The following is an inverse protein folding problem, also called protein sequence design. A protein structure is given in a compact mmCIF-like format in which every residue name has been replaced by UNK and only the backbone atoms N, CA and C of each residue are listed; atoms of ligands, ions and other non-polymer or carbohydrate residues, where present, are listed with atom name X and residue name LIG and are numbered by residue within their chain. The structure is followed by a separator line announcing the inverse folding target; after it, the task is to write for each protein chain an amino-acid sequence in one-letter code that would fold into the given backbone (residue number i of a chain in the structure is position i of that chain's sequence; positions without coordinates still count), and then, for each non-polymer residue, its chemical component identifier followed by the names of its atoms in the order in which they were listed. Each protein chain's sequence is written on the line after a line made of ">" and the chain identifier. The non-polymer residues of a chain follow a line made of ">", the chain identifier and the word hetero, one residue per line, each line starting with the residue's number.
data_IF_053639944062
#
_entry.id   IF_053639944062
#
_cell.length_a   1.000
_cell.length_b   1.000
_cell.length_c   1.000
_cell.angle_alpha   90.00
_cell.angle_beta   90.00
_cell.angle_gamma   90.00
#
_symmetry.space_group_name_H-M   'P 1'
#
loop_
_entity.id
_entity.type
_entity.pdbx_description
1 polymer ?
#
# COMPACT_ATOMS: atom_id res chain seq x y z
N UNK A 1 -8.95 -7.47 -5.93
CA UNK A 1 -8.08 -6.51 -6.18
C UNK A 1 -9.13 -5.87 -7.17
N UNK A 2 -8.92 -4.24 -7.30
CA UNK A 2 -10.21 -3.76 -8.20
C UNK A 2 -9.96 -4.30 -9.70
N UNK A 3 -10.71 -3.93 -10.41
CA UNK A 3 -11.20 -4.27 -12.04
C UNK A 3 -10.72 -3.50 -12.63
N UNK A 4 -10.61 -3.58 -14.37
CA UNK A 4 -10.47 -2.30 -15.20
C UNK A 4 -11.77 -2.03 -16.13
N UNK A 5 -12.75 -1.82 -15.29
CA UNK A 5 -13.53 -1.22 -15.88
C UNK A 5 -14.44 0.20 -15.51
N UNK A 6 -13.53 0.60 -15.80
CA UNK A 6 -14.33 2.31 -14.97
C UNK A 6 -12.92 3.78 -15.16
N UNK A 7 -13.85 4.46 -15.35
CA UNK A 7 -12.76 6.03 -15.05
C UNK A 7 -12.09 5.95 -13.83
N UNK A 8 -10.62 5.84 -13.62
CA UNK A 8 -10.13 5.98 -12.36
C UNK A 8 -9.67 7.19 -11.97
N UNK A 9 -9.46 7.71 -10.88
CA UNK A 9 -8.84 9.08 -10.12
C UNK A 9 -7.50 8.17 -9.44
N UNK A 10 -6.41 9.01 -9.78
CA UNK A 10 -5.52 9.07 -8.95
C UNK A 10 -4.77 10.31 -7.93
N UNK A 11 -4.84 10.13 -7.09
CA UNK A 11 -3.91 11.02 -6.24
C UNK A 11 -2.76 10.83 -5.59
N UNK A 12 -1.93 11.73 -5.73
CA UNK A 12 -0.48 11.47 -5.02
C UNK A 12 -0.20 12.57 -3.76
N UNK A 13 0.26 12.01 -2.76
CA UNK A 13 0.68 12.49 -1.63
C UNK A 13 1.67 12.27 -1.03
N UNK A 14 2.81 12.87 -1.42
CA UNK A 14 4.37 12.90 -1.41
C UNK A 14 4.94 13.08 0.02
N UNK A 15 4.39 13.70 0.72
CA UNK A 15 4.73 13.53 2.28
C UNK A 15 3.57 13.84 3.13
N UNK A 16 2.61 12.51 2.40
CA UNK A 16 1.76 11.98 3.91
C UNK A 16 2.33 11.43 5.18
N UNK A 17 1.72 11.60 6.26
CA UNK A 17 2.07 11.36 7.39
C UNK A 17 1.36 10.54 8.17
N UNK A 18 1.20 9.57 9.63
CA UNK A 18 0.55 9.24 10.18
C UNK A 18 1.33 9.24 11.60
N UNK A 19 0.57 8.80 12.47
CA UNK A 19 0.95 8.46 13.77
C UNK A 19 1.24 7.09 14.31
N UNK A 20 2.75 6.67 14.91
CA UNK A 20 2.75 5.48 15.17
C UNK A 20 3.30 5.36 16.56
N UNK A 21 2.71 4.31 17.20
CA UNK A 21 3.54 3.76 18.77
C UNK A 21 4.75 3.24 18.80
N UNK A 22 5.23 3.46 17.75
CA UNK A 22 7.10 2.95 17.46
C UNK A 22 7.50 4.44 18.10
N UNK A 23 8.84 4.14 18.77
CA UNK A 23 9.76 4.66 18.90
C UNK A 23 9.68 6.47 18.26
N UNK A 24 9.50 6.12 17.17
CA UNK A 24 9.52 7.61 16.19
C UNK A 24 8.44 8.32 16.56
N UNK A 25 7.21 7.69 17.46
CA UNK A 25 5.86 8.83 17.35
C UNK A 25 5.25 8.83 16.21
N UNK A 26 5.79 8.99 15.18
CA UNK A 26 4.93 9.06 13.37
C UNK A 26 5.92 8.67 12.61
N UNK A 27 5.29 7.96 11.38
CA UNK A 27 5.70 7.54 10.16
C UNK A 27 5.59 9.15 8.87
N UNK A 28 6.60 8.80 8.02
CA UNK A 28 6.37 9.72 6.56
C UNK A 28 6.59 9.32 5.27
N UNK A 29 5.70 8.64 4.65
CA UNK A 29 5.72 8.08 3.45
C UNK A 29 4.72 8.79 2.07
N UNK A 30 5.14 8.42 0.97
CA UNK A 30 4.53 8.68 -0.27
C UNK A 30 3.17 7.83 0.23
N UNK A 31 1.97 8.23 -0.11
CA UNK A 31 0.96 7.63 -0.54
C UNK A 31 0.11 8.11 -1.87
N UNK A 32 -0.22 7.02 -2.56
CA UNK A 32 -0.89 7.14 -3.68
C UNK A 32 -2.09 6.52 -3.58
N UNK A 33 -3.29 7.02 -4.18
CA UNK A 33 -4.54 6.76 -3.98
C UNK A 33 -5.07 6.37 -5.58
N UNK A 34 -5.89 5.28 -6.09
CA UNK A 34 -6.80 4.49 -6.65
C UNK A 34 -7.89 4.49 -6.83
N UNK A 35 -8.62 5.31 -7.21
CA UNK A 35 -10.34 5.43 -7.11
C UNK A 35 -11.31 4.89 -8.18
N UNK A 36 -11.93 3.51 -7.91
CA UNK A 36 -13.23 3.85 -8.93
C UNK A 36 -14.54 3.90 -8.08
N UNK A 37 -15.73 3.75 -8.78
CA UNK A 37 -16.53 3.99 -7.70
C UNK A 37 -17.11 2.44 -7.29
N UNK A 38 -16.34 2.26 -6.18
CA UNK A 38 -17.07 0.87 -5.09
C UNK A 38 -15.66 0.18 -4.61
N UNK A 39 -14.42 0.80 -4.81
CA UNK A 39 -13.81 0.30 -3.79
C UNK A 39 -11.90 1.00 -4.87
N UNK A 40 -11.68 1.31 -3.34
CA UNK A 40 -10.26 2.19 -3.55
C UNK A 40 -9.15 1.32 -2.88
N UNK A 41 -7.86 2.03 -3.66
CA UNK A 41 -6.68 1.19 -3.44
C UNK A 41 -5.52 2.39 -2.94
N UNK A 42 -4.94 2.03 -2.10
CA UNK A 42 -4.26 2.74 -1.76
C UNK A 42 -2.54 1.94 -1.42
N UNK A 43 -1.60 2.93 -2.05
CA UNK A 43 -0.16 2.29 -1.94
C UNK A 43 0.27 3.61 -1.39
N UNK A 44 0.99 2.96 -0.24
CA UNK A 44 1.83 3.16 0.60
C UNK A 44 3.25 3.19 0.80
N UNK A 45 4.11 3.94 0.37
CA UNK A 45 5.45 4.01 0.49
C UNK A 45 6.64 4.86 1.31
N UNK A 46 7.23 3.61 1.84
CA UNK A 46 8.43 4.75 2.85
C UNK A 46 9.30 5.61 2.24
N UNK A 47 9.41 6.22 3.15
CA UNK A 47 10.73 7.58 2.55
C UNK A 47 12.23 7.52 3.59
N UNK A 48 11.82 6.51 4.42
CA UNK A 48 13.20 6.10 5.57
C UNK A 48 13.03 7.43 6.51
N UNK A 49 11.84 8.03 6.58
CA UNK A 49 11.98 8.60 7.82
C UNK A 49 10.60 8.10 8.74
N UNK A 50 11.00 8.03 10.22
CA UNK A 50 9.82 7.61 10.97
C UNK A 50 9.95 6.57 11.26
N UNK A 51 8.60 5.96 12.07
CA UNK A 51 8.52 4.53 12.02
C UNK A 51 8.23 4.36 10.65
N UNK A 52 8.64 2.66 10.41
CA UNK A 52 8.51 2.24 9.27
C UNK A 52 6.59 1.52 9.28
N UNK A 53 6.83 1.84 7.73
CA UNK A 53 5.12 1.31 7.69
C UNK A 53 4.38 0.14 8.16
N UNK A 54 5.35 -1.01 7.91
CA UNK A 54 5.67 -3.13 8.27
C UNK A 54 5.61 -2.76 9.55
N UNK A 55 5.91 -1.84 10.76
CA UNK A 55 5.96 -2.01 11.98
C UNK A 55 4.92 -1.30 12.78
N UNK A 56 3.87 -0.14 11.87
CA UNK A 56 2.87 0.75 11.95
C UNK A 56 1.84 0.48 10.99
N UNK A 57 1.20 -1.21 10.54
CA UNK A 57 0.25 -1.32 9.99
C UNK A 57 -0.89 -1.02 10.63
N UNK A 58 -1.11 -1.32 11.70
CA UNK A 58 -2.69 -0.72 12.85
C UNK A 58 -2.67 0.66 12.38
N UNK A 59 -1.84 1.66 12.65
CA UNK A 59 -2.08 2.99 12.70
C UNK A 59 -2.21 3.76 10.81
N UNK A 60 -0.95 2.94 10.43
CA UNK A 60 -1.03 3.55 8.78
C UNK A 60 -2.80 2.79 8.51
N UNK A 61 -2.99 1.80 8.66
CA UNK A 61 -4.58 1.37 8.21
C UNK A 61 -5.37 2.32 8.56
N UNK A 62 -5.24 2.67 10.21
CA UNK A 62 -6.50 3.66 10.60
C UNK A 62 -6.12 5.09 9.98
N UNK A 63 -4.89 5.42 9.87
CA UNK A 63 -5.02 6.65 9.56
C UNK A 63 -5.19 6.83 7.37
N UNK A 64 -5.01 5.82 6.67
CA UNK A 64 -6.17 5.48 5.79
C UNK A 64 -6.98 5.78 5.49
N UNK A 65 -7.83 4.75 6.52
CA UNK A 65 -9.35 4.78 6.89
C UNK A 65 -10.02 6.01 7.11
N UNK A 66 -9.71 6.73 8.18
CA UNK A 66 -9.66 8.29 8.12
C UNK A 66 -9.61 8.73 7.48
N UNK A 67 -8.61 9.09 6.42
CA UNK A 67 -8.62 10.06 5.31
C UNK A 67 -9.13 9.85 4.07
N UNK A 68 -9.36 8.49 3.94
CA UNK A 68 -9.59 7.69 2.57
C UNK A 68 -11.16 7.00 2.78
N UNK A 69 -11.57 6.79 3.48
CA UNK A 69 -12.25 5.88 4.47
C UNK A 69 -14.25 6.60 3.86
N UNK A 70 -14.90 5.66 2.97
CA UNK A 70 -15.43 6.07 1.92
C UNK A 70 -16.75 6.23 3.17
N UNK A 71 -17.93 7.13 2.52
CA UNK A 71 -18.99 7.10 3.08
C UNK A 71 -20.08 6.47 3.15
N UNK A 72 -19.61 4.98 2.52
CA UNK A 72 -20.16 3.95 2.33
C UNK A 72 -19.93 3.08 3.62
N UNK A 73 -18.58 3.55 4.48
CA UNK A 73 -18.08 2.15 5.28
C UNK A 73 -17.22 1.17 4.34
N UNK A 74 -16.59 1.43 3.62
CA UNK A 74 -15.80 0.12 2.86
C UNK A 74 -14.15 0.82 3.36
N UNK A 75 -13.46 0.19 3.34
CA UNK A 75 -12.16 0.77 3.77
C UNK A 75 -11.03 0.65 2.71
N UNK A 76 -10.42 1.23 2.05
CA UNK A 76 -9.77 0.70 0.92
C UNK A 76 -8.94 -0.42 0.95
N UNK A 77 -8.25 -0.98 -0.06
CA UNK A 77 -7.31 -2.41 0.14
C UNK A 77 -6.06 -1.13 0.43
N UNK A 78 -5.48 -1.80 1.01
CA UNK A 78 -3.71 -1.45 1.53
C UNK A 78 -2.79 -2.30 1.15
N UNK A 79 -1.53 -1.61 0.34
CA UNK A 79 -0.41 -1.86 0.04
C UNK A 79 0.41 -1.11 0.69
N UNK A 80 1.43 -2.03 1.10
CA UNK A 80 2.36 -1.31 1.27
C UNK A 80 3.80 -1.36 0.09
N UNK A 81 4.48 -0.59 -0.74
CA UNK A 81 5.18 -0.47 -1.57
C UNK A 81 6.75 -0.48 -1.04
N UNK A 82 7.87 -1.77 -1.66
CA UNK A 82 9.18 -1.41 -1.31
C UNK A 82 9.77 -1.21 -2.21
N UNK A 83 10.41 -0.28 -2.56
CA UNK A 83 11.74 0.02 -3.52
C UNK A 83 12.82 -0.88 -3.73
N UNK A 84 12.82 -1.18 -4.94
CA UNK A 84 14.22 -1.71 -4.86
C UNK A 84 15.33 -1.36 -4.43
N UNK A 85 16.25 -2.36 -3.42
CA UNK A 85 17.23 -1.62 -2.77
C UNK A 85 16.72 -0.51 -1.97
N UNK A 86 16.00 -1.07 -1.23
CA UNK A 86 15.32 0.26 0.28
C UNK A 86 14.81 -1.29 0.83
N UNK A 87 15.60 -1.75 1.87
CA UNK A 87 15.22 -2.91 3.47
C UNK A 87 15.51 -3.65 3.53
N UNK A 88 14.54 -5.29 3.30
CA UNK A 88 15.30 -6.07 4.40
C UNK A 88 15.97 -7.42 2.37
N UNK A 89 15.09 -6.69 1.05
CA UNK A 89 15.42 -7.37 0.15
C UNK A 89 15.80 -6.49 -1.48
N UNK A 90 16.37 -6.84 -2.21
CA UNK A 90 16.81 -6.30 -3.24
C UNK A 90 15.82 -6.12 -4.66
N UNK A 91 14.47 -6.77 -3.96
CA UNK A 91 13.55 -6.56 -5.65
C UNK A 91 12.19 -5.90 -4.61
N UNK A 92 11.79 -5.09 -5.75
CA UNK A 92 10.81 -4.39 -5.65
C UNK A 92 9.63 -5.41 -5.34
N UNK A 93 8.88 -4.77 -4.34
CA UNK A 93 7.37 -5.51 -4.13
C UNK A 93 6.44 -4.54 -3.78
N UNK A 94 5.11 -5.44 -3.34
CA UNK A 94 4.16 -4.97 -3.11
C UNK A 94 3.42 -5.70 -2.04
N UNK A 95 3.44 -5.96 -0.63
CA UNK A 95 2.49 -5.77 0.37
C UNK A 95 1.30 -5.92 0.58
N UNK A 96 0.23 -6.65 0.67
CA UNK A 96 -1.26 -5.93 0.99
C UNK A 96 -1.29 -6.21 2.78
N UNK A 97 -1.80 -5.63 3.09
CA UNK A 97 -2.82 -5.10 4.48
C UNK A 97 -3.51 -6.50 4.65
N UNK A 98 -3.98 -7.25 5.06
CA UNK A 98 -4.83 -8.47 5.22
C UNK A 98 -4.86 -8.82 6.94
N UNK A 99 -6.55 -8.56 7.03
CA UNK A 99 -6.61 -9.06 8.48
C UNK A 99 -6.57 -11.02 8.82
N UNK A 100 -6.07 -11.50 9.57
CA UNK A 100 -6.37 -12.64 9.85
C UNK A 100 -6.68 -13.02 11.36
N UNK A 101 -7.57 -13.72 11.71
CA UNK A 101 -7.89 -14.00 13.01
C UNK A 101 -7.76 -12.43 13.90
N UNK A 102 -8.07 -11.56 12.99
CA UNK A 102 -7.95 -10.39 14.39
C UNK A 102 -6.76 -9.71 13.88
N UNK A 103 -5.80 -10.15 13.48
CA UNK A 103 -4.61 -9.28 13.65
C UNK A 103 -4.26 -9.50 12.19
N UNK A 104 -3.37 -7.62 11.70
CA UNK A 104 -3.33 -7.44 10.68
C UNK A 104 -1.71 -8.18 10.55
N UNK A 105 -1.95 -8.27 9.14
CA UNK A 105 -1.07 -9.50 8.85
C UNK A 105 -0.40 -8.44 7.34
N UNK A 106 0.89 -8.65 6.85
CA UNK A 106 1.12 -8.29 5.57
C UNK A 106 1.51 -9.56 4.74
N UNK A 107 0.83 -9.49 3.27
CA UNK A 107 0.65 -10.63 2.57
C UNK A 107 1.38 -10.34 1.32
N UNK A 108 2.77 -10.86 1.09
CA UNK A 108 3.24 -10.61 -0.77
C UNK A 108 2.36 -10.96 -1.63
N UNK A 109 1.71 -9.50 -2.46
CA UNK A 109 1.13 -10.09 -3.78
C UNK A 109 1.94 -9.76 -4.92
N UNK A 110 3.26 -9.18 -4.76
CA UNK A 110 3.98 -8.79 -6.28
C UNK A 110 5.41 -8.67 -5.56
N UNK A 111 6.39 -9.83 -6.22
CA UNK A 111 6.26 -10.76 -6.90
C UNK A 111 5.27 -11.80 -6.23
N UNK A 112 4.16 -12.17 -6.84
CA UNK A 112 3.03 -13.20 -6.53
C UNK A 112 3.91 -14.44 -5.84
N UNK A 113 3.99 -14.94 -4.43
CA UNK A 113 4.31 -16.55 -3.88
C UNK A 113 3.86 -17.24 -4.58
N UNK A 114 3.90 -18.35 -4.88
CA UNK A 114 3.41 -19.07 -5.63
C UNK A 114 2.02 -19.89 -4.29
N UNK A 115 2.75 -19.72 -3.17
CA UNK A 115 1.82 -20.24 -1.89
C UNK A 115 0.93 -19.01 -1.45
N UNK A 116 0.79 -17.91 -2.29
CA UNK A 116 -1.08 -17.20 -1.92
C UNK A 116 -1.81 -17.85 -2.78
N UNK A 117 -2.51 -17.79 -1.88
CA UNK A 117 -4.13 -18.57 -2.09
C UNK A 117 -4.85 -17.89 -3.18
N UNK A 118 -4.42 -16.24 -3.41
CA UNK A 118 -4.91 -15.83 -4.21
C UNK A 118 -3.70 -15.43 -5.58
N UNK A 119 -3.13 -16.59 -6.30
CA UNK A 119 -2.39 -16.07 -6.91
C UNK A 119 -2.55 -16.39 -8.43
N UNK A 120 -3.77 -16.81 -8.43
CA UNK A 120 -4.01 -16.25 -9.95
C UNK A 120 -4.64 -14.64 -10.34
N UNK A 121 -5.40 -14.25 -9.41
CA UNK A 121 -5.96 -13.31 -9.15
C UNK A 121 -4.70 -12.05 -8.89
N UNK A 122 -3.86 -12.05 -8.25
CA UNK A 122 -2.81 -11.16 -8.03
C UNK A 122 -2.10 -11.41 -9.27
N UNK A 123 -1.46 -12.35 -9.83
CA UNK A 123 -0.61 -12.68 -11.23
C UNK A 123 -1.47 -11.39 -12.06
N UNK A 124 -2.92 -11.81 -12.63
CA UNK A 124 -3.70 -11.14 -13.29
C UNK A 124 -3.56 -9.60 -13.04
N UNK A 125 -4.19 -9.04 -11.94
CA UNK A 125 -4.16 -7.63 -11.28
C UNK A 125 -2.51 -7.29 -11.96
N UNK A 126 -1.40 -8.02 -11.25
CA UNK A 126 -0.44 -7.63 -11.39
C UNK A 126 0.00 -7.28 -12.64
N UNK A 127 -0.40 -8.24 -13.51
CA UNK A 127 -0.29 -7.99 -15.16
C UNK A 127 -1.01 -6.89 -15.52
N UNK A 128 -2.24 -6.30 -15.26
CA UNK A 128 -2.92 -5.60 -15.82
C UNK A 128 -2.46 -4.13 -15.46
N UNK A 129 -2.07 -4.03 -14.31
CA UNK A 129 -1.85 -2.30 -13.75
C UNK A 129 -0.96 -2.63 -12.68
N UNK A 130 0.04 -3.66 -12.28
CA UNK A 130 0.81 -3.36 -10.89
C UNK A 130 1.77 -2.28 -10.86
N UNK A 131 2.64 -2.51 -12.34
CA UNK A 131 3.40 -1.80 -12.40
C UNK A 131 3.34 -0.42 -12.66
N UNK A 132 2.68 -0.27 -13.51
CA UNK A 132 1.62 1.30 -13.76
C UNK A 132 1.42 1.93 -12.06
N UNK A 133 0.71 0.95 -11.43
CA UNK A 133 0.52 1.93 -9.97
C UNK A 133 1.63 2.10 -8.94
N UNK A 134 2.42 1.74 -9.16
CA UNK A 134 3.94 2.51 -8.41
C UNK A 134 4.83 3.03 -9.24
N UNK A 135 4.33 3.08 -10.79
CA UNK A 135 5.40 4.21 -11.42
C UNK A 135 5.71 5.50 -10.29
N UNK A 136 6.51 5.55 -10.48
CA UNK A 136 7.13 7.21 -9.64
C UNK A 136 6.61 7.18 -8.33
N UNK A 137 6.42 6.10 -7.58
CA UNK A 137 6.61 5.77 -5.93
C UNK A 137 8.37 5.83 -5.62
N UNK A 138 9.35 4.96 -6.46
CA UNK A 138 10.71 4.99 -6.27
C UNK A 138 11.30 6.21 -6.42
N UNK A 139 11.08 7.49 -6.91
CA UNK A 139 11.60 8.42 -7.15
C UNK A 139 11.75 9.60 -6.49
N UNK A 140 11.53 8.76 -5.17
CA UNK A 140 11.79 10.26 -3.74
C UNK A 140 12.87 10.15 -3.06
N UNK A 141 13.34 10.11 -3.24
CA UNK A 141 14.73 9.73 -2.46
C UNK A 141 15.08 11.33 -1.81
N UNK A 142 15.04 11.72 -0.66
CA UNK A 142 15.21 12.82 0.17
C UNK A 142 16.17 13.48 -0.06
N UNK A 143 16.48 14.29 -0.95
CA UNK A 143 17.83 15.18 -1.00
C UNK A 143 18.27 15.90 0.19
#
# INVERSE_FOLDING_TARGET
>A
MPSRSGTWWVEDIPDWSYQSSCAAGFGTAHLRVFGDLGTDLVIVSERGIGASVTNSAEHTWAAVANDFGTHRGEVPVLLEHWPAGQGATDTEHLDQLVVIDGAPRWRRIWPVPEANPDHAENAAWTQAIGHTAIEGLSSSSPS
#
